data_IF_950682315642
#
_entry.id   IF_950682315642
#
_cell.length_a   1.000
_cell.length_b   1.000
_cell.length_c   1.000
_cell.angle_alpha   90.00
_cell.angle_beta   90.00
_cell.angle_gamma   90.00
#
_symmetry.space_group_name_H-M   'P 1'
#
loop_
_entity.id
_entity.type
_entity.pdbx_description
1 polymer ?
#
# COMPACT_ATOMS: atom_id res chain seq x y z
N UNK A 1 16.03 -10.78 11.84
CA UNK A 1 14.74 -10.12 11.65
C UNK A 1 14.65 -8.80 11.48
N UNK A 2 14.93 -8.03 10.26
CA UNK A 2 14.83 -7.01 9.83
C UNK A 2 14.30 -5.84 11.08
N UNK A 3 14.67 -5.24 12.08
CA UNK A 3 13.94 -4.02 12.85
C UNK A 3 13.06 -3.26 12.11
N UNK A 4 11.95 -3.18 11.64
CA UNK A 4 11.42 -2.29 11.08
C UNK A 4 11.92 -0.69 11.49
N UNK A 5 11.93 -0.12 10.85
CA UNK A 5 11.62 1.35 10.98
C UNK A 5 10.42 1.65 11.70
N UNK A 6 10.45 2.40 13.06
CA UNK A 6 9.06 3.16 13.40
C UNK A 6 7.92 3.16 12.33
N UNK A 7 7.25 2.12 12.44
CA UNK A 7 5.86 2.37 11.72
C UNK A 7 4.93 3.56 12.45
N UNK A 8 4.48 4.18 11.15
CA UNK A 8 3.38 4.88 11.53
C UNK A 8 2.41 4.98 12.14
N UNK A 9 1.53 5.44 13.37
CA UNK A 9 0.28 4.83 13.78
C UNK A 9 -0.83 4.76 12.60
N UNK A 10 -2.15 3.70 12.90
CA UNK A 10 -2.76 3.81 12.09
C UNK A 10 -3.73 4.84 12.05
N UNK A 11 -3.56 5.40 10.51
CA UNK A 11 -4.37 6.90 10.27
C UNK A 11 -5.63 6.51 10.57
N UNK A 12 -6.37 5.24 10.01
CA UNK A 12 -7.58 5.31 9.91
C UNK A 12 -7.81 3.76 10.24
N UNK A 13 -8.35 4.21 11.68
CA UNK A 13 -8.32 2.37 12.47
C UNK A 13 -9.63 1.91 12.23
N UNK A 14 -10.80 2.58 11.84
CA UNK A 14 -12.29 1.63 11.47
C UNK A 14 -12.12 0.67 10.51
N UNK A 15 -12.65 -0.47 10.56
CA UNK A 15 -12.64 -1.14 9.71
C UNK A 15 -13.66 -0.90 9.03
N UNK A 16 -13.91 -1.33 7.53
CA UNK A 16 -15.02 -1.18 6.37
C UNK A 16 -15.73 -2.47 6.71
N UNK A 17 -17.15 -2.08 7.31
CA UNK A 17 -18.19 -3.33 6.94
C UNK A 17 -18.85 -3.76 5.50
N UNK A 18 -18.69 -4.19 5.01
CA UNK A 18 -19.01 -4.55 3.59
C UNK A 18 -20.46 -4.78 3.71
N UNK A 19 -20.93 -5.57 4.77
CA UNK A 19 -22.19 -6.15 4.84
C UNK A 19 -23.70 -5.40 4.71
N UNK A 20 -23.65 -4.00 4.24
CA UNK A 20 -24.10 -2.64 4.46
C UNK A 20 -24.30 -2.42 2.69
N UNK A 21 -23.29 -3.15 1.76
CA UNK A 21 -23.16 -2.38 0.70
C UNK A 21 -23.88 -3.15 0.04
N UNK A 22 -24.71 -2.83 -1.54
CA UNK A 22 -24.75 -3.56 -2.54
C UNK A 22 -24.16 -4.28 -3.64
N UNK A 23 -24.52 -5.41 -4.04
CA UNK A 23 -23.32 -6.12 -4.93
C UNK A 23 -23.04 -4.55 -6.04
N UNK A 24 -24.11 -3.92 -7.14
CA UNK A 24 -23.72 -2.94 -7.17
C UNK A 24 -22.36 -2.29 -6.99
N UNK A 25 -22.78 -1.25 -5.58
CA UNK A 25 -22.18 -0.23 -4.73
C UNK A 25 -20.45 -0.89 -4.62
N UNK A 26 -20.38 -2.32 -4.27
CA UNK A 26 -19.08 -2.98 -4.39
C UNK A 26 -18.14 -3.12 -5.60
N UNK A 27 -18.94 -3.40 -6.92
CA UNK A 27 -18.72 -3.56 -8.24
C UNK A 27 -18.05 -2.56 -8.95
N UNK A 28 -18.89 -1.44 -8.43
CA UNK A 28 -18.42 0.18 -8.59
C UNK A 28 -17.47 0.78 -8.50
N UNK A 29 -17.36 0.43 -6.81
CA UNK A 29 -16.34 1.04 -6.22
C UNK A 29 -14.83 0.44 -6.77
N UNK A 30 -15.28 -0.70 -6.91
CA UNK A 30 -13.66 -1.52 -7.07
C UNK A 30 -13.23 -1.55 -8.48
N UNK A 31 -14.29 -1.31 -9.69
CA UNK A 31 -13.91 -0.99 -10.85
C UNK A 31 -13.60 0.24 -11.08
N UNK A 32 -14.18 1.16 -10.27
CA UNK A 32 -14.38 2.73 -11.05
C UNK A 32 -13.26 3.53 -10.08
N UNK A 33 -12.75 3.26 -8.43
CA UNK A 33 -11.85 3.91 -8.09
C UNK A 33 -10.89 2.98 -7.51
N UNK A 34 -10.95 1.68 -7.39
CA UNK A 34 -9.67 1.19 -7.14
C UNK A 34 -9.12 1.00 -8.63
N UNK A 35 -7.77 1.50 -8.75
CA UNK A 35 -7.52 1.27 -10.54
C UNK A 35 -5.28 0.75 -9.25
N UNK A 36 -5.46 -0.71 -10.05
CA UNK A 36 -4.46 -1.41 -9.94
C UNK A 36 -3.04 -0.74 -10.85
N UNK A 37 -3.18 -0.22 -12.01
CA UNK A 37 -2.18 0.44 -12.64
C UNK A 37 -1.40 1.76 -11.46
N UNK A 38 -2.61 2.31 -11.33
CA UNK A 38 -2.10 3.29 -10.45
C UNK A 38 -0.93 2.77 -9.33
N UNK A 39 -1.46 2.12 -8.46
CA UNK A 39 -1.09 1.43 -7.11
C UNK A 39 0.56 0.71 -8.01
N UNK A 40 0.91 -0.05 -9.16
CA UNK A 40 2.39 -0.28 -10.11
C UNK A 40 2.83 0.57 -10.40
N UNK A 41 2.22 1.77 -10.75
CA UNK A 41 3.16 2.88 -10.87
C UNK A 41 3.67 3.84 -9.62
N UNK A 42 2.36 3.65 -8.49
CA UNK A 42 3.78 4.30 -7.36
C UNK A 42 4.62 3.11 -6.77
N UNK A 43 4.79 1.54 -7.03
CA UNK A 43 5.57 0.82 -6.78
C UNK A 43 6.74 0.81 -7.31
N UNK A 44 6.79 1.60 -8.81
CA UNK A 44 7.79 1.73 -9.58
C UNK A 44 8.33 3.07 -9.62
N UNK A 45 7.84 3.87 -8.99
CA UNK A 45 8.28 4.83 -8.18
C UNK A 45 8.80 5.10 -7.10
N UNK A 46 8.47 3.98 -6.02
CA UNK A 46 9.21 4.17 -4.81
C UNK A 46 10.61 3.51 -5.41
N UNK A 47 10.51 2.44 -5.98
CA UNK A 47 11.88 1.44 -6.51
C UNK A 47 12.98 2.42 -7.08
N UNK A 48 12.62 3.38 -8.30
CA UNK A 48 13.19 4.06 -8.54
C UNK A 48 13.81 4.88 -7.57
N UNK A 49 13.15 5.87 -7.01
CA UNK A 49 13.79 6.48 -5.61
C UNK A 49 14.72 5.80 -4.68
N UNK A 50 14.31 4.58 -4.15
CA UNK A 50 15.26 3.50 -3.59
C UNK A 50 16.62 3.61 -3.94
N UNK A 51 16.49 3.36 -5.74
CA UNK A 51 17.96 3.07 -6.27
C UNK A 51 18.86 4.24 -6.50
N UNK A 52 17.98 5.61 -6.71
CA UNK A 52 18.33 6.77 -6.56
C UNK A 52 18.74 7.03 -5.29
N UNK A 53 18.11 6.53 -4.27
CA UNK A 53 19.08 6.94 -3.17
C UNK A 53 20.40 5.86 -2.86
N UNK A 54 20.14 4.94 -2.57
CA UNK A 54 21.32 4.11 -3.08
C UNK A 54 22.50 4.30 -3.39
N UNK A 55 22.37 4.86 -4.75
CA UNK A 55 23.23 5.72 -5.78
C UNK A 55 24.17 6.50 -5.40
N UNK A 56 23.49 7.49 -4.77
CA UNK A 56 23.47 8.55 -4.31
C UNK A 56 24.83 8.42 -2.79
N UNK A 57 24.10 7.61 -1.73
CA UNK A 57 25.00 7.47 -0.72
C UNK A 57 26.08 6.64 -0.68
N UNK A 58 26.34 5.90 -1.57
CA UNK A 58 27.55 4.91 -2.44
C UNK A 58 28.49 5.94 -2.89
N UNK A 59 28.03 7.23 -3.85
CA UNK A 59 28.78 7.95 -4.47
C UNK A 59 29.54 9.09 -3.10
N UNK A 60 28.61 9.17 -2.01
CA UNK A 60 29.06 10.12 -0.94
C UNK A 60 30.27 9.01 -0.34
N UNK A 61 30.10 8.16 0.29
CA UNK A 61 30.59 7.45 1.13
C UNK A 61 32.02 6.76 0.17
N UNK A 62 32.07 6.65 -0.88
CA UNK A 62 33.58 6.43 -1.75
C UNK A 62 33.95 8.20 -1.44
N UNK A 63 33.71 9.25 -1.85
CA UNK A 63 34.00 10.23 -1.99
C UNK A 63 34.69 10.84 -0.42
N UNK A 64 33.88 10.56 0.46
CA UNK A 64 34.30 10.55 1.82
C UNK A 64 35.29 9.91 2.29
N UNK A 65 35.58 8.19 1.81
CA UNK A 65 36.51 7.78 2.38
C UNK A 65 37.84 8.01 1.38
N UNK A 66 37.96 8.63 0.35
CA UNK A 66 39.21 9.51 -0.49
C UNK A 66 39.26 10.56 0.17
N UNK A 67 38.82 11.44 0.70
CA UNK A 67 38.92 12.58 1.24
C UNK A 67 39.36 12.58 2.75
N UNK A 68 38.55 11.79 3.50
CA UNK A 68 39.21 11.12 4.72
C UNK A 68 40.30 10.70 4.93
N UNK A 69 40.87 9.96 3.83
CA UNK A 69 41.93 8.41 3.80
C UNK A 69 43.50 9.25 4.50
N UNK A 70 43.74 10.63 4.67
CA UNK A 70 45.15 11.30 4.68
C UNK A 70 44.64 11.97 6.13
N UNK A 71 43.50 12.06 6.67
CA UNK A 71 43.19 12.97 8.17
C UNK A 71 43.41 12.12 8.75
N UNK A 72 44.01 12.42 10.16
CA UNK A 72 43.95 12.01 11.74
C UNK A 72 43.96 13.13 12.57
N UNK A 73 43.87 12.43 13.84
CA UNK A 73 43.35 13.07 14.81
C UNK A 73 42.09 12.87 15.39
N UNK A 74 41.87 13.27 16.86
CA UNK A 74 40.24 13.23 17.55
C UNK A 74 39.25 14.13 16.60
N UNK A 75 39.56 15.12 16.02
CA UNK A 75 38.66 15.91 15.37
C UNK A 75 38.31 15.00 14.12
N UNK A 76 39.45 14.16 13.40
CA UNK A 76 38.97 13.73 12.17
C UNK A 76 38.07 12.19 12.46
N UNK A 77 38.38 11.53 13.85
CA UNK A 77 37.03 10.60 14.06
C UNK A 77 36.07 10.97 13.86
N UNK A 78 35.86 12.20 14.86
CA UNK A 78 34.16 12.97 15.17
C UNK A 78 34.16 13.09 13.75
N UNK A 79 34.61 13.35 12.76
CA UNK A 79 34.10 13.63 11.58
C UNK A 79 33.70 12.56 10.63
N UNK A 80 34.79 10.88 10.99
CA UNK A 80 34.07 10.05 10.29
C UNK A 80 33.04 9.77 10.96
N UNK A 81 32.98 9.09 12.02
CA UNK A 81 31.66 8.90 13.07
C UNK A 81 30.24 9.68 12.82
N UNK A 82 30.63 11.15 12.41
CA UNK A 82 29.43 11.83 12.09
C UNK A 82 28.70 11.09 10.45
N UNK A 83 29.76 11.08 9.53
CA UNK A 83 29.67 10.79 8.20
C UNK A 83 29.19 9.02 8.55
N UNK A 84 29.38 8.10 8.52
CA UNK A 84 28.91 6.73 8.91
C UNK A 84 27.67 7.07 9.58
N UNK A 85 27.40 7.61 10.55
CA UNK A 85 25.50 7.89 11.16
C UNK A 85 25.02 8.50 9.96
N UNK A 86 25.33 9.49 8.95
CA UNK A 86 24.46 10.18 7.68
C UNK A 86 24.83 9.10 6.85
N UNK A 87 25.57 8.13 6.48
CA UNK A 87 25.53 7.04 5.34
C UNK A 87 24.24 5.85 6.07
N UNK A 88 24.29 5.27 7.21
CA UNK A 88 23.23 4.97 7.79
C UNK A 88 21.93 5.90 7.54
N UNK A 89 21.76 6.84 8.09
CA UNK A 89 20.19 7.76 7.85
C UNK A 89 20.32 7.06 6.22
N UNK A 90 21.04 7.26 5.21
CA UNK A 90 21.00 7.09 4.20
C UNK A 90 20.51 5.86 3.50
N UNK A 91 21.24 4.89 4.33
CA UNK A 91 20.76 3.42 4.09
C UNK A 91 19.23 2.82 4.51
N UNK A 92 18.88 3.24 5.94
CA UNK A 92 17.34 3.60 6.36
C UNK A 92 16.65 3.67 5.08
N UNK A 93 16.68 4.89 4.68
CA UNK A 93 15.66 5.95 4.20
C UNK A 93 15.67 5.22 3.04
N UNK A 94 16.86 4.19 2.12
CA UNK A 94 16.45 3.08 1.03
C UNK A 94 15.45 1.73 1.54
N UNK A 95 15.85 1.77 2.65
CA UNK A 95 15.06 0.61 3.11
C UNK A 95 13.55 0.69 3.46
N UNK A 96 12.90 1.81 3.16
CA UNK A 96 12.05 2.57 3.57
C UNK A 96 11.67 2.56 2.24
N UNK A 97 11.94 3.13 1.39
CA UNK A 97 11.53 3.47 -0.03
C UNK A 97 11.30 2.37 -1.05
N UNK A 98 11.94 0.97 0.06
CA UNK A 98 11.99 -0.71 -0.82
C UNK A 98 10.98 -1.34 -0.37
N UNK A 99 10.64 -0.86 1.31
CA UNK A 99 9.29 -1.20 1.63
C UNK A 99 8.23 -0.43 1.41
N UNK A 100 8.38 0.86 1.03
CA UNK A 100 6.64 1.05 0.47
C UNK A 100 6.73 0.17 -1.05
N UNK A 101 7.79 0.00 -1.42
CA UNK A 101 7.50 -0.31 -2.89
C UNK A 101 7.01 -1.77 -3.24
N UNK A 102 7.30 -2.90 -2.22
CA UNK A 102 6.59 -4.04 -1.88
C UNK A 102 5.34 -3.69 -1.46
N UNK A 103 4.94 -2.89 -0.60
CA UNK A 103 3.62 -2.84 -0.26
C UNK A 103 2.45 -2.45 -1.18
N UNK A 104 3.22 -1.96 -2.17
CA UNK A 104 2.27 -1.21 -3.22
C UNK A 104 2.67 -1.93 -3.88
N UNK A 105 3.11 -2.78 -4.83
CA UNK A 105 3.29 -3.83 -5.27
C UNK A 105 2.03 -4.85 -4.97
N UNK A 106 2.07 -5.76 -3.45
CA UNK A 106 1.46 -6.39 -2.93
C UNK A 106 -0.35 -5.95 -3.42
N UNK A 107 -0.54 -4.48 -3.32
CA UNK A 107 -1.59 -3.81 -3.29
C UNK A 107 -2.03 -3.31 -4.52
N UNK A 108 -1.75 -3.28 -5.71
CA UNK A 108 -1.58 -3.61 -6.88
C UNK A 108 -2.55 -5.48 -6.79
N UNK A 109 -1.29 -6.02 -6.74
CA UNK A 109 -1.86 -7.60 -7.24
C UNK A 109 -3.40 -7.79 -6.27
N UNK A 110 -3.29 -7.60 -5.24
CA UNK A 110 -4.68 -7.80 -4.41
C UNK A 110 -6.26 -7.24 -5.35
N UNK A 111 -5.59 -5.97 -5.43
CA UNK A 111 -6.81 -5.03 -6.39
C UNK A 111 -7.04 -5.52 -7.75
N UNK A 112 -5.76 -6.40 -8.38
CA UNK A 112 -6.25 -6.90 -9.55
C UNK A 112 -7.16 -8.43 -9.27
N UNK A 113 -6.66 -8.89 -8.54
CA UNK A 113 -7.14 -10.16 -7.59
C UNK A 113 -8.73 -10.27 -7.15
N UNK A 114 -8.88 -9.00 -6.59
CA UNK A 114 -10.28 -8.79 -6.31
C UNK A 114 -11.35 -7.65 -7.77
N UNK A 115 -10.81 -7.22 -8.13
CA UNK A 115 -11.20 -7.01 -9.89
C UNK A 115 -11.94 -8.42 -10.24
N UNK A 116 -10.79 -9.36 -10.85
CA UNK A 116 -10.95 -10.08 -11.29
C UNK A 116 -11.81 -11.33 -10.77
N UNK A 117 -12.29 -11.48 -9.24
CA UNK A 117 -13.34 -12.41 -8.24
C UNK A 117 -14.51 -11.81 -8.39
N UNK A 118 -14.62 -10.72 -8.92
CA UNK A 118 -16.58 -9.53 -8.92
C UNK A 118 -16.48 -9.98 -10.20
N UNK A 119 -17.68 -10.86 -9.94
CA UNK A 119 -18.89 -10.63 -11.30
C UNK A 119 -19.74 -9.33 -11.29
N UNK A 120 -20.16 -8.85 -12.59
CA UNK A 120 -20.86 -7.67 -12.56
C UNK A 120 -22.32 -8.40 -12.75
N UNK A 121 -22.94 -7.29 -11.53
CA UNK A 121 -24.45 -7.75 -10.94
C UNK A 121 -25.62 -7.63 -12.32
N UNK A 122 -26.48 -8.41 -12.36
CA UNK A 122 -27.23 -8.79 -13.62
C UNK A 122 -28.50 -8.33 -13.26
N UNK A 123 -28.94 -7.50 -13.94
CA UNK A 123 -30.60 -7.08 -13.64
C UNK A 123 -31.44 -7.71 -14.04
N UNK A 124 -32.61 -8.06 -13.03
CA UNK A 124 -33.78 -8.88 -13.81
C UNK A 124 -34.38 -8.20 -15.30
N UNK A 125 -34.49 -9.32 -16.00
CA UNK A 125 -35.13 -8.68 -17.85
C UNK A 125 -36.21 -9.46 -17.80
N UNK A 126 -37.24 -9.02 -17.36
CA UNK A 126 -38.82 -9.42 -18.12
C UNK A 126 -38.87 -10.54 -19.10
N UNK A 127 -39.63 -11.38 -19.14
CA UNK A 127 -39.78 -12.11 -20.61
C UNK A 127 -40.09 -11.00 -22.01
N UNK A 128 -39.71 -11.17 -23.17
CA UNK A 128 -40.82 -10.31 -24.25
C UNK A 128 -41.89 -10.34 -24.41
N UNK A 129 -42.34 -11.51 -24.10
CA UNK A 129 -44.07 -11.97 -24.47
C UNK A 129 -44.83 -11.39 -22.67
N UNK A 130 -45.29 -10.21 -22.73
CA UNK A 130 -46.10 -9.87 -21.51
C UNK A 130 -46.78 -10.91 -20.86
N UNK A 131 -48.11 -11.84 -21.94
CA UNK A 131 -48.44 -12.55 -21.41
C UNK A 131 -47.56 -13.61 -20.39
N UNK A 132 -46.40 -14.24 -21.16
CA UNK A 132 -45.69 -15.35 -20.43
C UNK A 132 -44.58 -14.93 -19.18
N UNK A 133 -44.93 -13.78 -19.54
CA UNK A 133 -44.25 -12.55 -17.91
C UNK A 133 -45.23 -12.83 -17.08
N UNK A 134 -46.40 -12.60 -17.49
CA UNK A 134 -47.69 -12.57 -16.20
C UNK A 134 -47.82 -13.73 -15.55
N UNK A 135 -47.52 -15.13 -16.40
CA UNK A 135 -47.61 -16.39 -15.80
C UNK A 135 -46.52 -16.81 -15.06
N UNK A 136 -44.95 -16.59 -15.66
CA UNK A 136 -44.21 -17.18 -15.24
C UNK A 136 -43.32 -16.32 -14.35
N UNK A 137 -43.85 -14.98 -14.73
CA UNK A 137 -42.74 -13.67 -14.22
C UNK A 137 -42.53 -14.13 -12.63
N UNK A 138 -43.78 -14.19 -11.80
CA UNK A 138 -43.27 -14.44 -10.52
C UNK A 138 -42.29 -15.70 -9.91
N UNK A 139 -42.22 -16.69 -10.62
CA UNK A 139 -41.57 -17.44 -10.35
C UNK A 139 -40.08 -16.89 -11.00
N UNK A 140 -39.82 -16.51 -12.18
CA UNK A 140 -38.57 -15.76 -12.65
C UNK A 140 -37.99 -14.66 -11.76
N UNK A 141 -39.03 -13.63 -11.26
CA UNK A 141 -37.99 -12.65 -10.05
C UNK A 141 -37.70 -13.03 -8.84
N UNK A 142 -38.24 -14.72 -8.37
CA UNK A 142 -38.00 -15.26 -7.02
C UNK A 142 -36.68 -15.96 -7.22
N UNK A 143 -36.58 -17.06 -8.50
CA UNK A 143 -35.03 -17.87 -8.63
C UNK A 143 -33.85 -16.38 -8.83
N UNK A 144 -34.51 -14.80 -9.36
CA UNK A 144 -33.88 -13.82 -10.08
C UNK A 144 -33.03 -13.57 -8.37
N UNK A 145 -34.05 -13.32 -7.41
CA UNK A 145 -33.83 -12.39 -6.60
C UNK A 145 -32.87 -13.42 -5.24
N UNK A 146 -32.90 -14.93 -5.71
CA UNK A 146 -32.60 -16.11 -4.59
C UNK A 146 -30.86 -16.15 -5.45
N UNK A 147 -30.67 -15.78 -6.75
CA UNK A 147 -29.59 -15.66 -7.47
C UNK A 147 -28.40 -14.47 -7.07
N UNK A 148 -29.41 -13.34 -6.79
CA UNK A 148 -28.59 -11.92 -6.57
C UNK A 148 -28.35 -11.87 -5.44
N UNK A 149 -28.92 -12.35 -4.57
CA UNK A 149 -28.68 -12.23 -2.86
C UNK A 149 -27.52 -13.08 -2.79
N UNK A 150 -27.57 -14.27 -3.19
CA UNK A 150 -26.67 -15.42 -3.03
C UNK A 150 -25.04 -14.40 -3.95
N UNK A 151 -25.11 -13.82 -4.71
CA UNK A 151 -24.17 -12.77 -5.59
C UNK A 151 -23.30 -12.05 -4.83
N UNK A 152 -24.42 -11.18 -4.04
CA UNK A 152 -24.32 -10.08 -3.34
C UNK A 152 -23.46 -10.70 -2.15
N UNK A 153 -23.76 -11.51 -1.07
CA UNK A 153 -23.08 -12.77 -0.02
C UNK A 153 -21.99 -12.88 -0.57
N UNK A 154 -21.14 -13.37 -2.07
CA UNK A 154 -19.87 -13.46 -2.84
C UNK A 154 -19.18 -12.40 -2.84
N UNK A 155 -19.81 -11.48 -3.41
CA UNK A 155 -19.05 -10.16 -3.26
C UNK A 155 -18.27 -9.73 -1.90
N UNK A 156 -19.72 -9.80 -1.18
CA UNK A 156 -19.30 -9.06 -0.04
C UNK A 156 -18.20 -9.89 0.57
N UNK A 157 -18.28 -11.38 1.19
CA UNK A 157 -16.82 -12.23 1.25
C UNK A 157 -15.96 -11.48 0.46
N UNK A 158 -15.91 -11.62 -0.36
CA UNK A 158 -14.79 -11.29 -1.72
C UNK A 158 -13.62 -9.93 -0.51
N UNK A 159 -14.55 -9.36 -0.14
CA UNK A 159 -14.07 -7.58 0.04
C UNK A 159 -13.91 -8.15 1.49
N UNK A 160 -13.77 -9.27 2.05
CA UNK A 160 -13.60 -9.64 3.54
C UNK A 160 -13.00 -10.53 3.60
N UNK A 161 -12.59 -11.42 2.14
CA UNK A 161 -11.24 -12.63 2.63
C UNK A 161 -10.46 -12.06 1.62
N UNK A 162 -10.48 -11.33 0.91
CA UNK A 162 -9.37 -10.43 -0.38
C UNK A 162 -8.76 -9.00 0.42
N UNK A 163 -9.78 -8.16 0.42
CA UNK A 163 -9.60 -6.69 0.26
C UNK A 163 -9.64 -6.20 1.92
N UNK A 164 -9.89 -6.91 2.92
CA UNK A 164 -9.22 -6.52 4.69
C UNK A 164 -7.90 -7.04 4.96
N UNK A 165 -7.67 -7.96 4.39
CA UNK A 165 -6.25 -8.45 4.66
C UNK A 165 -5.28 -8.46 3.88
N UNK A 166 -5.37 -7.77 2.80
CA UNK A 166 -4.38 -7.50 1.92
C UNK A 166 -4.08 -6.24 1.84
N UNK A 167 -5.37 -5.30 1.49
CA UNK A 167 -5.52 -3.84 1.40
C UNK A 167 -5.40 -3.38 2.69
N UNK A 168 -4.34 -3.16 3.95
CA UNK A 168 -4.50 -2.82 5.30
C UNK A 168 -5.64 -1.43 5.35
N UNK A 169 -5.74 -1.35 6.23
CA UNK A 169 -6.45 0.23 6.65
C UNK A 169 -5.55 1.72 6.46
N UNK A 170 -6.10 2.70 5.62
CA UNK A 170 -5.33 3.29 4.91
C UNK A 170 -4.31 4.19 6.53
N UNK A 171 -3.11 3.68 6.48
CA UNK A 171 -1.82 4.30 6.99
C UNK A 171 -1.67 3.18 8.13
N UNK A 172 -2.18 2.02 8.02
CA UNK A 172 -2.03 0.69 8.79
C UNK A 172 -0.26 0.47 8.43
N UNK A 173 0.65 0.54 9.43
CA UNK A 173 1.83 -0.23 9.03
C UNK A 173 2.56 0.54 7.84
N UNK A 174 2.67 1.92 7.83
CA UNK A 174 3.53 2.56 7.21
C UNK A 174 4.97 2.83 7.63
N UNK A 175 6.24 2.29 7.10
CA UNK A 175 7.47 2.51 7.35
C UNK A 175 7.78 4.13 7.36
N UNK A 176 8.37 4.76 8.59
CA UNK A 176 8.80 5.92 8.97
C UNK A 176 10.05 5.89 8.55
N UNK A 177 10.18 7.53 7.61
CA UNK A 177 11.70 7.81 7.56
C UNK A 177 12.18 8.33 8.67
N UNK A 178 13.62 7.93 8.89
CA UNK A 178 14.72 8.29 9.77
C UNK A 178 14.38 9.67 10.40
N UNK A 179 14.70 9.70 11.47
CA UNK A 179 14.61 11.67 11.98
C UNK A 179 16.39 11.87 11.74
N UNK A 180 15.72 13.29 11.03
CA UNK A 180 17.51 13.65 10.67
C UNK A 180 17.88 14.45 11.47
N UNK A 181 17.23 14.77 13.03
CA UNK A 181 17.90 15.63 13.70
C UNK A 181 18.68 15.11 15.11
N UNK A 182 18.52 14.03 14.88
CA UNK A 182 19.87 13.36 15.65
C UNK A 182 21.42 13.84 15.73
N UNK A 183 21.52 14.38 14.65
CA UNK A 183 23.18 14.63 14.58
C UNK A 183 23.13 16.00 15.18
N UNK A 184 22.31 17.05 15.30
CA UNK A 184 22.79 18.65 15.51
C UNK A 184 22.66 18.57 17.64
N UNK A 185 22.32 17.84 18.01
CA UNK A 185 21.72 17.68 19.68
C UNK A 185 23.17 17.60 20.80
N UNK A 186 23.89 16.99 20.14
CA UNK A 186 25.19 16.23 20.47
C UNK A 186 26.74 16.91 20.90
N UNK A 187 26.07 18.63 20.43
CA UNK A 187 27.17 19.52 20.79
C UNK A 187 26.91 20.98 21.01
N UNK A 188 26.28 21.04 22.51
CA UNK A 188 26.13 22.24 22.98
C UNK A 188 26.00 21.88 24.35
N UNK A 189 27.66 21.77 24.69
CA UNK A 189 28.19 22.42 26.36
C UNK A 189 27.38 23.88 26.53
N UNK A 190 26.23 23.73 27.74
CA UNK A 190 25.36 24.83 28.31
C UNK A 190 26.93 25.56 29.07
N UNK A 191 27.17 26.83 28.65
CA UNK A 191 28.29 27.85 29.33
C UNK A 191 27.10 28.38 30.69
#
# INVERSE_FOLDING_TARGET
MAEFAELDPPFAPERECFGSFTHQEIWDRVHEVLDPAALGASAAAWKSNADAVAAAFATFADTARREFGGWSGHTANAAWQATQDFIRTGESTHDVCRALQRIMTGNSDAAQTLRAALVAPRPYRPLDDPAAEAVHGGRRRMDHDIASAAATADAQDAMTTIYLPTLPASGDRVPRFPDTSAGADRGSPHR
#
